data_IF_531047080684
#
_entry.id   IF_531047080684
#
_cell.length_a   1.000
_cell.length_b   1.000
_cell.length_c   1.000
_cell.angle_alpha   90.00
_cell.angle_beta   90.00
_cell.angle_gamma   90.00
#
_symmetry.space_group_name_H-M   'P 1'
#
loop_
_entity.id
_entity.type
_entity.pdbx_description
1 polymer ?
#
# COMPACT_ATOMS: atom_id res chain seq x y z
N UNK A 1 4.11 48.24 -6.66
CA UNK A 1 3.10 46.86 -7.75
C UNK A 1 3.06 45.64 -6.23
N UNK A 2 2.06 45.94 -5.46
CA UNK A 2 1.68 44.68 -4.29
C UNK A 2 0.98 43.55 -4.67
N UNK A 3 2.03 42.50 -5.09
CA UNK A 3 1.81 41.34 -5.33
C UNK A 3 1.31 40.29 -4.07
N UNK A 4 -0.14 40.11 -3.73
CA UNK A 4 -0.64 39.79 -2.95
C UNK A 4 -0.61 38.03 -3.57
N UNK A 5 0.12 37.74 -2.83
CA UNK A 5 0.19 36.12 -2.46
C UNK A 5 -1.15 35.66 -2.22
N UNK A 6 -1.93 34.64 -3.26
CA UNK A 6 -3.39 33.83 -2.57
C UNK A 6 -3.00 32.85 -1.61
N UNK A 7 -3.04 33.26 -0.53
CA UNK A 7 -3.23 31.89 0.50
C UNK A 7 -4.53 31.00 -0.21
N UNK A 8 -3.85 29.70 -0.28
CA UNK A 8 -4.80 29.08 -0.98
C UNK A 8 -5.63 28.73 0.13
N UNK A 9 -7.04 28.42 0.06
CA UNK A 9 -7.91 28.43 1.26
C UNK A 9 -7.78 26.77 2.04
N UNK A 10 -7.41 26.98 3.18
CA UNK A 10 -7.55 25.35 4.15
C UNK A 10 -8.51 24.63 4.10
N UNK A 11 -9.16 23.89 2.76
CA UNK A 11 -10.17 23.09 3.46
C UNK A 11 -10.29 22.94 4.71
N UNK A 12 -11.20 22.40 5.03
CA UNK A 12 -11.24 22.27 6.78
C UNK A 12 -11.44 20.52 6.19
N UNK A 13 -11.01 19.65 7.32
CA UNK A 13 -11.45 18.36 7.03
C UNK A 13 -12.85 17.93 7.05
N UNK A 14 -13.18 17.17 6.58
CA UNK A 14 -14.34 16.57 6.67
C UNK A 14 -14.48 15.21 7.59
N UNK A 15 -15.08 16.12 8.64
CA UNK A 15 -15.28 14.98 9.94
C UNK A 15 -16.65 14.29 9.89
N UNK A 16 -16.68 12.79 10.04
CA UNK A 16 -17.74 12.39 10.36
C UNK A 16 -19.07 13.20 11.08
N UNK A 17 -20.44 13.24 10.84
CA UNK A 17 -21.53 13.85 11.42
C UNK A 17 -20.74 13.62 13.10
N UNK A 18 -20.34 13.04 13.86
CA UNK A 18 -20.29 12.96 15.06
C UNK A 18 -18.92 13.02 15.72
N UNK A 19 -18.29 14.11 14.80
CA UNK A 19 -16.91 15.03 15.03
C UNK A 19 -15.87 14.05 15.39
N UNK A 20 -15.79 12.73 14.36
CA UNK A 20 -14.81 12.33 14.52
C UNK A 20 -13.88 12.51 13.21
N UNK A 21 -12.80 12.18 13.04
CA UNK A 21 -12.08 12.59 11.82
C UNK A 21 -12.65 11.25 10.99
N UNK A 22 -12.35 11.16 9.90
CA UNK A 22 -12.90 10.72 8.57
C UNK A 22 -11.53 9.65 8.36
N UNK A 23 -12.40 8.41 8.12
CA UNK A 23 -10.96 7.35 7.79
C UNK A 23 -11.78 6.53 6.71
N UNK A 24 -10.71 6.33 5.55
CA UNK A 24 -10.96 5.28 4.77
C UNK A 24 -9.74 4.13 4.65
N UNK A 25 -9.63 3.17 4.91
CA UNK A 25 -8.92 1.80 4.89
C UNK A 25 -9.37 1.34 3.53
N UNK A 26 -8.80 1.52 2.28
CA UNK A 26 -9.51 0.79 0.91
C UNK A 26 -8.81 -0.48 0.97
N UNK A 27 -10.09 -1.40 0.60
CA UNK A 27 -9.80 -3.02 0.33
C UNK A 27 -9.96 -3.50 -1.24
N UNK A 28 -8.89 -3.72 -1.31
CA UNK A 28 -8.62 -3.80 -2.91
C UNK A 28 -9.02 -4.87 -3.51
N UNK A 29 -9.31 -4.77 -4.61
CA UNK A 29 -10.09 -6.42 -4.92
C UNK A 29 -10.20 -6.20 -6.54
N UNK A 30 -9.98 -7.66 -7.07
CA UNK A 30 -10.28 -7.48 -8.75
C UNK A 30 -11.18 -8.49 -9.17
N UNK A 31 -12.37 -9.25 -8.22
CA UNK A 31 -13.13 -10.06 -8.27
C UNK A 31 -13.92 -10.17 -7.42
N UNK A 32 -15.31 -10.82 -7.59
CA UNK A 32 -16.06 -11.39 -5.87
C UNK A 32 -15.67 -12.16 -5.08
N UNK A 33 -15.59 -11.48 -3.73
CA UNK A 33 -14.76 -11.54 -2.42
C UNK A 33 -16.11 -11.25 -1.65
N UNK A 34 -16.01 -12.06 -0.13
CA UNK A 34 -16.84 -11.63 1.04
C UNK A 34 -15.87 -10.40 1.50
N UNK A 35 -16.74 -9.88 1.74
CA UNK A 35 -15.72 -8.74 2.66
C UNK A 35 -16.41 -7.44 4.03
N UNK A 36 -15.19 -7.90 5.09
CA UNK A 36 -15.61 -6.96 6.09
C UNK A 36 -16.39 -5.71 6.17
N UNK A 37 -17.44 -5.46 6.37
CA UNK A 37 -18.71 -4.58 6.15
C UNK A 37 -18.01 -3.73 7.73
N UNK A 38 -17.95 -1.89 7.34
CA UNK A 38 -17.55 -1.03 8.34
C UNK A 38 -17.68 0.19 7.72
N UNK A 39 -17.41 1.25 8.83
CA UNK A 39 -17.69 2.77 8.10
C UNK A 39 -16.23 2.93 7.78
N UNK A 40 -15.06 2.30 7.90
CA UNK A 40 -13.94 2.64 8.07
C UNK A 40 -13.07 1.39 6.83
N UNK A 41 -13.90 0.37 6.32
CA UNK A 41 -13.19 -0.79 5.32
C UNK A 41 -14.30 0.01 4.06
N UNK A 42 -13.65 0.18 3.33
CA UNK A 42 -14.54 1.07 2.04
C UNK A 42 -13.53 -0.21 0.67
N UNK A 43 -14.64 -0.75 0.09
CA UNK A 43 -14.32 -1.82 -1.24
C UNK A 43 -13.77 -0.60 -2.31
N UNK A 44 -12.39 -0.68 -3.08
CA UNK A 44 -12.36 -0.64 -4.24
C UNK A 44 -11.78 -1.66 -5.04
N UNK A 45 -12.37 -1.71 -6.41
CA UNK A 45 -12.44 -2.42 -7.42
C UNK A 45 -11.01 -2.21 -8.75
N UNK A 46 -10.67 -3.31 -9.11
CA UNK A 46 -9.29 -2.93 -9.34
C UNK A 46 -9.54 -3.65 -10.58
N UNK A 47 -8.98 -3.21 -12.11
CA UNK A 47 -9.02 -3.14 -13.37
C UNK A 47 -10.38 -2.91 -13.40
N UNK A 48 -10.95 -1.76 -13.31
CA UNK A 48 -12.63 -1.52 -13.25
C UNK A 48 -14.20 -2.71 -12.77
N UNK A 49 -13.12 -3.85 -11.69
CA UNK A 49 -14.35 -4.49 -11.39
C UNK A 49 -15.16 -3.59 -10.19
N UNK A 50 -16.36 -4.26 -10.47
CA UNK A 50 -17.50 -3.75 -9.79
C UNK A 50 -18.69 -5.06 -9.65
N UNK A 51 -19.22 -4.60 -8.39
CA UNK A 51 -20.35 -5.62 -8.30
C UNK A 51 -21.41 -5.08 -6.84
N UNK A 52 -21.94 -5.58 -6.94
CA UNK A 52 -23.14 -4.96 -5.56
C UNK A 52 -22.58 -4.48 -4.27
N UNK A 53 -21.63 -5.01 -4.07
CA UNK A 53 -20.62 -4.29 -1.95
C UNK A 53 -19.43 -3.50 -3.18
N UNK A 54 -18.94 -3.63 -4.21
CA UNK A 54 -17.63 -2.70 -4.93
C UNK A 54 -18.04 -1.44 -5.41
N UNK A 55 -18.45 -0.19 -5.18
CA UNK A 55 -19.32 0.61 -6.61
C UNK A 55 -17.97 1.44 -6.53
N UNK A 56 -17.04 1.60 -6.36
CA UNK A 56 -15.75 2.47 -6.36
C UNK A 56 -15.13 1.53 -6.58
N UNK A 57 -14.42 2.15 -8.29
CA UNK A 57 -13.20 1.26 -8.70
C UNK A 57 -11.96 2.03 -9.12
N UNK A 58 -10.93 1.54 -9.62
CA UNK A 58 -9.64 2.56 -9.95
C UNK A 58 -10.22 2.99 -11.35
N UNK A 59 -10.35 2.44 -12.16
CA UNK A 59 -11.03 3.55 -13.57
C UNK A 59 -12.36 4.46 -13.41
N UNK A 60 -12.18 4.97 -12.27
CA UNK A 60 -13.20 5.65 -12.10
C UNK A 60 -12.74 7.56 -11.82
N UNK A 61 -13.48 8.35 -12.83
CA UNK A 61 -12.68 9.56 -12.66
C UNK A 61 -11.72 9.89 -14.60
N UNK A 62 -12.17 10.82 -15.29
CA UNK A 62 -11.00 10.71 -16.52
C UNK A 62 -9.18 10.23 -16.44
N UNK A 63 -9.31 10.70 -14.94
CA UNK A 63 -6.90 10.71 -14.41
C UNK A 63 -7.14 9.60 -13.86
N UNK A 64 -7.51 8.37 -14.61
CA UNK A 64 -6.96 6.94 -13.87
C UNK A 64 -5.89 6.10 -14.74
N UNK A 65 -4.85 4.99 -14.24
CA UNK A 65 -4.43 3.87 -14.93
C UNK A 65 -5.04 2.44 -14.96
N UNK A 66 -6.19 2.53 -15.05
CA UNK A 66 -6.86 0.86 -14.68
C UNK A 66 -6.44 0.76 -16.04
N UNK A 67 -5.85 1.15 -17.08
CA UNK A 67 -5.61 -0.05 -18.09
C UNK A 67 -4.32 0.03 -17.90
N UNK A 68 -3.51 -0.17 -17.09
CA UNK A 68 -2.18 -0.63 -16.88
C UNK A 68 -2.18 -2.02 -15.57
N UNK A 69 -3.20 -2.05 -14.85
CA UNK A 69 -3.40 -2.83 -13.70
C UNK A 69 -2.71 -4.54 -14.15
N UNK A 70 -2.73 -4.84 -15.25
CA UNK A 70 -2.42 -6.01 -15.63
C UNK A 70 -0.49 -6.25 -15.01
N UNK A 71 0.26 -5.27 -14.91
CA UNK A 71 1.62 -4.45 -14.96
C UNK A 71 1.51 -4.36 -13.32
N UNK A 72 0.46 -3.03 -13.16
CA UNK A 72 0.78 -2.15 -11.97
C UNK A 72 -0.39 -2.73 -10.97
N UNK A 73 -0.78 -3.61 -11.02
CA UNK A 73 -1.53 -4.54 -9.96
C UNK A 73 -2.22 -3.79 -8.87
N UNK A 74 -2.25 -3.47 -7.69
CA UNK A 74 -2.84 -2.75 -6.81
C UNK A 74 -2.73 -1.43 -6.93
N UNK A 75 -1.44 -1.36 -7.78
CA UNK A 75 -1.01 0.45 -7.76
C UNK A 75 -1.99 1.34 -8.18
N UNK A 76 -2.86 0.38 -9.80
CA UNK A 76 -4.30 1.21 -10.30
C UNK A 76 -4.68 1.86 -9.22
N UNK A 77 -5.25 0.82 -8.05
CA UNK A 77 -5.94 1.47 -7.24
C UNK A 77 -5.30 2.85 -5.72
N UNK A 78 -3.86 2.60 -5.88
CA UNK A 78 -3.35 3.57 -5.02
C UNK A 78 -3.47 4.86 -5.83
N UNK A 79 -3.06 5.23 -7.25
CA UNK A 79 -3.20 6.19 -7.67
C UNK A 79 -4.56 6.61 -7.85
N UNK A 80 -5.66 5.92 -8.43
CA UNK A 80 -7.06 6.73 -7.81
C UNK A 80 -6.97 7.17 -6.69
N UNK A 81 -6.37 6.37 -5.35
CA UNK A 81 -6.61 7.33 -4.24
C UNK A 81 -5.90 8.49 -3.77
N UNK A 82 -4.57 8.06 -4.46
CA UNK A 82 -4.12 9.90 -4.68
C UNK A 82 -4.84 10.66 -5.44
N UNK A 83 -5.49 10.75 -6.67
CA UNK A 83 -6.93 11.55 -6.94
C UNK A 83 -7.54 11.99 -6.08
N UNK A 84 -8.01 11.12 -5.27
CA UNK A 84 -9.61 11.00 -5.01
C UNK A 84 -9.91 11.45 -3.61
N UNK A 85 -8.75 9.99 -2.55
CA UNK A 85 -9.15 10.67 -1.53
C UNK A 85 -9.18 11.58 -0.54
N UNK A 86 -9.96 12.18 0.22
CA UNK A 86 -10.28 13.28 1.04
C UNK A 86 -10.53 13.02 2.61
N UNK A 87 -9.87 11.99 2.65
CA UNK A 87 -10.11 11.66 4.14
C UNK A 87 -9.44 11.99 5.40
N UNK A 88 -9.24 11.85 6.37
CA UNK A 88 -7.90 12.49 7.32
C UNK A 88 -7.17 11.74 7.58
N UNK A 89 -7.51 10.14 7.39
CA UNK A 89 -6.47 8.91 7.18
C UNK A 89 -7.14 8.03 6.08
N UNK A 90 -5.80 7.51 5.38
CA UNK A 90 -5.98 6.70 4.52
C UNK A 90 -5.28 5.40 4.84
N UNK A 91 -5.72 4.36 3.48
CA UNK A 91 -4.75 3.20 3.76
C UNK A 91 -5.47 2.34 2.67
N UNK A 92 -4.46 1.43 2.61
CA UNK A 92 -4.75 0.32 1.45
C UNK A 92 -4.30 -1.32 1.94
N UNK A 93 -5.08 -1.73 1.59
CA UNK A 93 -5.01 -3.75 1.95
C UNK A 93 -5.72 -4.37 0.86
N UNK A 94 -5.89 -5.52 1.42
CA UNK A 94 -6.26 -6.37 -0.32
C UNK A 94 -7.65 -7.39 0.75
N UNK A 95 -7.99 -7.89 -0.49
CA UNK A 95 -9.57 -8.41 0.07
C UNK A 95 -9.08 -9.63 0.46
N UNK A 96 -8.04 -10.14 0.66
CA UNK A 96 -7.48 -11.30 1.78
C UNK A 96 -6.13 -10.81 2.94
N UNK A 97 -6.28 -9.71 2.28
CA UNK A 97 -4.86 -9.29 3.37
C UNK A 97 -5.12 -8.01 4.37
N UNK A 98 -5.31 -8.21 5.38
CA UNK A 98 -5.67 -7.07 6.28
C UNK A 98 -4.54 -7.35 7.32
N UNK A 99 -4.21 -5.86 8.07
CA UNK A 99 -3.88 -4.83 8.91
C UNK A 99 -4.80 -5.29 10.16
N UNK A 100 -3.85 -5.74 11.41
CA UNK A 100 -5.11 -5.96 12.64
C UNK A 100 -4.28 -5.19 13.58
N UNK A 101 -4.58 -4.43 14.49
CA UNK A 101 -4.10 -3.63 15.60
C UNK A 101 -4.56 -4.54 16.83
N UNK A 102 -4.76 -5.07 17.29
CA UNK A 102 -5.51 -5.16 18.51
C UNK A 102 -5.20 -7.17 18.16
N UNK A 103 -4.81 -7.60 19.36
CA UNK A 103 -4.72 -9.59 19.35
C UNK A 103 -6.01 -9.73 18.39
N UNK A 104 -5.77 -10.62 17.64
CA UNK A 104 -6.47 -11.42 17.23
C UNK A 104 -7.38 -12.83 18.41
N UNK A 105 -8.73 -13.79 18.13
CA UNK A 105 -8.96 -14.06 19.55
C UNK A 105 -8.39 -15.43 19.23
N UNK A 106 -7.39 -15.91 18.79
CA UNK A 106 -6.69 -17.46 19.29
C UNK A 106 -5.60 -17.23 19.93
N UNK A 107 -5.47 -18.44 20.74
CA UNK A 107 -4.68 -18.18 22.16
C UNK A 107 -2.92 -18.70 21.47
N UNK A 108 -1.88 -18.30 22.25
CA UNK A 108 -0.60 -18.17 21.97
C UNK A 108 0.17 -18.64 20.94
N UNK A 109 -0.15 -17.72 20.39
CA UNK A 109 1.13 -17.50 18.63
C UNK A 109 1.83 -16.42 19.30
N UNK A 110 3.19 -16.87 19.04
CA UNK A 110 4.10 -15.73 18.84
C UNK A 110 4.04 -15.14 17.34
N UNK A 111 3.16 -13.64 17.80
CA UNK A 111 2.50 -13.69 16.39
C UNK A 111 3.65 -13.89 14.97
N UNK A 112 3.38 -14.48 13.96
CA UNK A 112 4.30 -14.27 12.94
C UNK A 112 3.43 -13.24 12.45
N UNK A 113 4.78 -12.49 11.41
CA UNK A 113 4.38 -11.43 10.25
C UNK A 113 3.04 -11.59 9.65
N UNK A 114 3.09 -12.94 9.53
CA UNK A 114 1.97 -13.08 8.82
C UNK A 114 1.06 -14.07 9.40
N UNK A 115 -0.29 -14.29 9.51
CA UNK A 115 -1.14 -15.69 10.00
C UNK A 115 -2.61 -15.55 9.79
N UNK A 116 -2.68 -16.65 9.11
CA UNK A 116 -3.75 -17.16 8.41
C UNK A 116 -5.06 -17.31 9.21
N UNK A 117 -6.35 -16.71 8.93
CA UNK A 117 -7.31 -16.98 9.26
C UNK A 117 -8.28 -17.25 8.41
N UNK A 118 -9.87 -18.39 8.86
CA UNK A 118 -10.00 -18.83 7.90
C UNK A 118 -11.53 -17.68 7.54
N UNK A 119 -11.98 -17.51 6.48
CA UNK A 119 -13.16 -17.08 6.10
C UNK A 119 -14.37 -16.74 6.68
N UNK A 120 -14.75 -16.58 8.28
CA UNK A 120 -15.77 -16.25 8.83
C UNK A 120 -15.94 -14.75 8.88
N UNK A 121 -17.67 -15.15 9.18
CA UNK A 121 -18.42 -14.14 10.01
C UNK A 121 -17.88 -12.49 11.26
N UNK A 122 -16.93 -14.55 11.73
CA UNK A 122 -16.39 -13.59 13.41
C UNK A 122 -15.13 -13.32 12.58
N UNK A 123 -14.29 -13.81 12.09
CA UNK A 123 -13.07 -12.73 11.70
C UNK A 123 -13.44 -11.89 10.74
N UNK A 124 -14.30 -11.45 10.29
CA UNK A 124 -14.70 -10.26 9.52
C UNK A 124 -15.44 -9.15 10.46
N UNK A 125 -16.11 -9.56 11.55
CA UNK A 125 -16.76 -8.74 12.76
C UNK A 125 -15.33 -8.16 13.42
N UNK A 126 -14.42 -9.27 13.71
CA UNK A 126 -13.45 -8.43 14.39
C UNK A 126 -12.33 -7.84 13.47
N UNK A 127 -12.18 -8.13 12.17
CA UNK A 127 -11.46 -6.99 11.20
C UNK A 127 -12.33 -5.64 11.13
N UNK A 128 -13.32 -5.93 11.42
CA UNK A 128 -14.28 -4.70 11.26
C UNK A 128 -14.56 -4.05 12.38
N UNK A 129 -14.16 -4.02 13.65
CA UNK A 129 -14.66 -3.71 14.61
C UNK A 129 -13.81 -2.19 15.22
N UNK A 130 -14.98 -1.39 16.05
CA UNK A 130 -14.45 -0.31 16.60
C UNK A 130 -13.20 -0.24 17.24
N UNK A 131 -13.05 -1.52 18.19
CA UNK A 131 -11.70 -1.65 18.17
C UNK A 131 -10.29 -1.91 17.79
N UNK A 132 -10.53 -2.10 16.81
CA UNK A 132 -9.51 -2.33 15.48
C UNK A 132 -9.57 -0.79 14.43
N UNK A 133 -10.32 0.12 14.52
CA UNK A 133 -10.49 1.42 14.29
C UNK A 133 -9.78 2.48 15.38
N UNK A 134 -10.29 2.29 16.50
CA UNK A 134 -9.73 3.00 17.36
C UNK A 134 -8.45 3.48 18.25
N UNK A 135 -7.89 1.50 18.30
CA UNK A 135 -6.34 1.28 18.21
C UNK A 135 -5.57 2.27 16.94
N UNK A 136 -6.27 1.60 16.14
CA UNK A 136 -5.42 2.19 14.65
C UNK A 136 -5.49 3.91 14.67
N UNK A 137 -6.36 4.51 15.00
CA UNK A 137 -6.38 6.22 15.07
C UNK A 137 -5.55 6.28 16.10
N UNK A 138 -5.33 5.72 17.24
CA UNK A 138 -4.21 5.95 18.74
C UNK A 138 -2.85 6.30 18.35
N UNK A 139 -2.53 5.04 17.03
CA UNK A 139 -1.47 4.32 17.04
C UNK A 139 -0.79 5.56 15.70
N UNK A 140 -1.83 6.38 14.52
CA UNK A 140 -1.88 7.56 13.85
C UNK A 140 -1.23 8.84 14.58
N UNK A 141 -1.42 8.96 15.52
CA UNK A 141 -1.22 10.28 16.61
C UNK A 141 0.26 9.98 17.04
N UNK A 142 1.18 9.06 16.91
CA UNK A 142 2.49 8.93 17.36
C UNK A 142 3.19 8.57 16.24
N UNK A 143 2.68 7.50 15.24
CA UNK A 143 3.46 6.91 14.19
C UNK A 143 3.06 7.97 12.74
N UNK A 144 4.34 7.52 11.57
CA UNK A 144 3.58 8.31 10.18
C UNK A 144 3.12 7.05 9.32
N UNK A 145 3.43 5.87 9.70
CA UNK A 145 2.68 4.91 9.02
C UNK A 145 2.75 3.90 9.80
N UNK A 146 1.60 3.01 9.54
CA UNK A 146 1.32 1.74 9.96
C UNK A 146 1.27 1.01 8.91
N UNK A 147 2.31 0.11 8.83
CA UNK A 147 2.68 -0.98 8.19
C UNK A 147 2.41 -2.82 8.72
N UNK A 148 2.96 -3.78 7.94
CA UNK A 148 2.55 -4.73 8.04
C UNK A 148 3.98 -5.28 8.56
N UNK A 149 4.30 -5.88 9.88
CA UNK A 149 5.51 -6.75 10.08
C UNK A 149 6.12 -7.36 8.70
N UNK A 150 7.53 -6.57 8.67
CA UNK A 150 8.01 -6.86 7.94
C UNK A 150 8.65 -8.91 7.92
N UNK A 151 8.46 -9.70 6.53
CA UNK A 151 8.98 -10.41 6.07
C UNK A 151 10.82 -10.43 6.40
N UNK A 152 11.16 -11.42 7.35
CA UNK A 152 12.67 -11.42 7.14
C UNK A 152 13.70 -12.54 5.90
N UNK A 153 14.19 -12.04 5.32
CA UNK A 153 14.75 -12.91 4.34
C UNK A 153 16.27 -13.58 5.12
N UNK A 154 16.42 -14.76 4.53
CA UNK A 154 18.08 -14.93 5.19
C UNK A 154 19.53 -14.17 4.05
N UNK A 155 18.67 -13.69 3.12
CA UNK A 155 20.02 -12.85 2.20
C UNK A 155 19.03 -11.37 2.32
N UNK A 156 20.09 -10.43 1.44
CA UNK A 156 19.08 -9.31 1.24
C UNK A 156 18.20 -9.03 0.50
N UNK A 157 17.65 -7.82 0.99
CA UNK A 157 16.40 -7.42 -0.17
C UNK A 157 16.30 -7.80 -1.44
N UNK A 158 17.60 -6.60 -1.93
CA UNK A 158 18.70 -6.70 -2.92
C UNK A 158 19.01 -8.62 -3.77
N UNK A 159 19.52 -9.39 -3.33
CA UNK A 159 19.78 -10.84 -3.85
C UNK A 159 18.26 -11.56 -3.85
N UNK A 160 17.15 -11.04 -2.72
CA UNK A 160 16.10 -11.78 -2.43
C UNK A 160 15.37 -11.41 -3.86
N UNK A 161 15.36 -10.29 -3.95
CA UNK A 161 14.97 -9.54 -5.59
C UNK A 161 15.15 -10.18 -6.87
N UNK A 162 16.49 -10.36 -6.84
CA UNK A 162 17.48 -10.89 -8.11
C UNK A 162 17.03 -11.96 -8.66
N UNK A 163 16.76 -12.77 -7.14
CA UNK A 163 16.65 -14.04 -7.47
C UNK A 163 15.33 -15.08 -8.04
N UNK A 164 14.32 -13.71 -7.55
CA UNK A 164 13.03 -14.10 -7.81
C UNK A 164 12.59 -13.52 -8.83
N UNK A 165 12.91 -12.19 -9.45
CA UNK A 165 12.47 -11.59 -10.29
C UNK A 165 13.66 -10.96 -11.67
N UNK A 166 14.66 -11.38 -11.37
CA UNK A 166 15.56 -11.08 -12.60
C UNK A 166 16.73 -9.80 -12.04
N UNK A 167 17.83 -9.60 -12.30
CA UNK A 167 18.53 -8.36 -12.33
C UNK A 167 18.43 -7.17 -13.30
N UNK A 168 17.71 -7.59 -14.52
CA UNK A 168 17.16 -6.41 -15.43
C UNK A 168 16.54 -5.02 -14.44
N UNK A 169 14.84 -5.76 -13.94
CA UNK A 169 14.27 -5.11 -13.18
C UNK A 169 15.30 -4.32 -11.96
N UNK A 170 15.85 -5.18 -11.13
CA UNK A 170 16.26 -4.25 -10.08
C UNK A 170 17.59 -3.13 -10.08
N UNK A 171 17.94 -3.40 -11.35
CA UNK A 171 19.27 -2.60 -12.23
C UNK A 171 18.54 -1.14 -12.60
N UNK A 172 17.37 -1.22 -13.24
CA UNK A 172 16.66 -0.13 -13.57
C UNK A 172 15.73 0.89 -12.28
N UNK A 173 15.15 -0.58 -11.24
CA UNK A 173 15.02 0.33 -10.33
C UNK A 173 15.91 0.77 -9.08
N UNK A 174 17.06 0.41 -9.35
CA UNK A 174 18.20 1.15 -8.61
C UNK A 174 18.15 2.58 -9.32
N UNK A 175 18.68 2.85 -10.31
CA UNK A 175 18.86 3.93 -10.86
C UNK A 175 17.47 5.20 -10.85
N UNK A 176 15.89 4.73 -10.83
CA UNK A 176 15.32 5.43 -11.06
C UNK A 176 15.02 5.82 -9.04
N UNK A 177 15.68 4.99 -8.45
CA UNK A 177 15.66 5.57 -6.96
C UNK A 177 16.91 6.29 -6.85
N UNK A 178 18.21 5.89 -7.52
CA UNK A 178 18.99 7.30 -7.23
C UNK A 178 18.14 8.34 -7.55
N UNK A 179 17.83 8.41 -9.31
CA UNK A 179 17.35 9.88 -9.26
C UNK A 179 16.06 10.63 -8.48
N UNK A 180 15.31 9.95 -8.32
CA UNK A 180 14.58 10.34 -6.89
C UNK A 180 14.93 11.02 -5.31
N UNK A 181 16.30 9.86 -4.81
CA UNK A 181 16.72 10.25 -3.56
C UNK A 181 17.96 10.63 -3.42
N UNK A 182 18.83 10.63 -5.04
CA UNK A 182 20.18 10.97 -5.16
C UNK A 182 21.01 9.63 -5.22
N UNK A 183 22.30 10.04 -4.93
CA UNK A 183 23.04 8.37 -5.28
C UNK A 183 23.25 7.55 -4.22
N UNK A 184 22.96 7.56 -3.00
CA UNK A 184 23.09 7.06 -1.72
C UNK A 184 21.53 5.80 -2.03
N UNK A 185 21.77 4.40 -2.37
CA UNK A 185 20.34 3.54 -2.28
C UNK A 185 20.97 2.56 -1.24
N UNK A 186 22.58 2.62 -0.73
CA UNK A 186 23.10 1.62 -0.06
C UNK A 186 22.02 1.11 1.16
N UNK A 187 20.86 1.42 1.44
CA UNK A 187 20.16 1.23 2.31
C UNK A 187 19.72 -0.31 2.04
N UNK A 188 19.66 -0.77 0.82
CA UNK A 188 19.35 -2.25 0.15
C UNK A 188 20.88 -3.58 0.32
N UNK A 189 21.98 -2.61 0.68
CA UNK A 189 22.91 -3.53 0.63
C UNK A 189 23.05 -4.26 1.85
N UNK A 190 22.27 -4.19 2.61
CA UNK A 190 22.47 -4.49 3.88
C UNK A 190 20.90 -4.99 4.35
N UNK A 191 19.78 -4.33 4.00
CA UNK A 191 18.79 -4.97 4.39
C UNK A 191 18.01 -6.03 3.99
N UNK A 192 17.70 -6.98 4.84
CA UNK A 192 17.15 -8.62 5.00
C UNK A 192 15.56 -8.13 4.97
N UNK A 193 14.79 -6.60 5.79
CA UNK A 193 13.67 -6.98 6.13
C UNK A 193 12.78 -6.35 4.85
N UNK A 194 11.45 -6.86 4.90
CA UNK A 194 10.67 -6.79 3.49
C UNK A 194 9.15 -6.28 3.58
N UNK A 195 8.58 -5.59 3.61
CA UNK A 195 7.24 -5.21 3.51
C UNK A 195 6.50 -5.11 2.76
N UNK A 196 6.06 -6.60 2.64
CA UNK A 196 4.82 -7.02 1.61
C UNK A 196 3.43 -6.50 1.44
N UNK A 197 3.11 -6.33 -0.11
CA UNK A 197 1.92 -6.16 -0.67
C UNK A 197 1.41 -4.94 -0.52
N UNK A 198 2.28 -4.03 -0.69
CA UNK A 198 1.96 -2.27 -0.61
C UNK A 198 0.87 -1.85 -0.01
N UNK A 199 0.46 -2.47 1.38
CA UNK A 199 -0.37 -2.35 2.41
C UNK A 199 0.30 -1.24 3.64
N UNK A 200 -0.99 -0.31 3.95
CA UNK A 200 -0.39 0.43 4.69
C UNK A 200 -1.73 1.18 5.46
N UNK A 201 -1.78 2.42 6.27
CA UNK A 201 -2.04 3.52 6.68
C UNK A 201 -1.46 4.35 7.62
N UNK A 202 -1.64 5.46 6.62
CA UNK A 202 -1.35 6.98 7.20
C UNK A 202 -2.07 8.16 7.02
N UNK A 203 -1.63 9.54 7.34
CA UNK A 203 -1.80 10.52 6.63
C UNK A 203 -2.03 10.94 5.15
N UNK A 204 -3.08 11.67 4.48
CA UNK A 204 -3.51 12.08 3.53
C UNK A 204 -2.38 12.76 2.69
N UNK A 205 -1.31 13.74 3.82
CA UNK A 205 -0.36 14.52 3.05
C UNK A 205 0.90 13.22 3.09
N UNK A 206 1.13 12.31 3.82
CA UNK A 206 2.28 11.71 3.79
C UNK A 206 2.15 10.41 2.67
N UNK A 207 0.70 10.13 3.02
CA UNK A 207 0.19 9.45 1.62
C UNK A 207 0.71 9.92 -0.23
N UNK A 208 0.29 11.56 0.07
CA UNK A 208 0.33 11.96 -1.36
C UNK A 208 1.78 11.90 -1.52
N UNK A 209 2.67 12.17 -0.37
CA UNK A 209 4.13 12.36 -0.42
C UNK A 209 4.64 10.96 -1.23
N UNK A 210 4.18 9.92 -0.26
CA UNK A 210 4.88 8.58 -1.08
C UNK A 210 4.23 8.44 -2.22
N UNK A 211 3.29 8.55 -2.29
CA UNK A 211 2.86 7.95 -3.81
C UNK A 211 3.35 8.65 -5.06
N UNK A 212 3.61 9.89 -5.25
CA UNK A 212 4.01 10.94 -5.39
C UNK A 212 5.49 10.14 -5.80
N UNK A 213 6.20 9.97 -4.99
CA UNK A 213 7.63 9.43 -5.19
C UNK A 213 7.56 8.06 -5.38
N UNK A 214 6.93 7.14 -5.28
CA UNK A 214 6.63 6.00 -5.67
C UNK A 214 6.22 6.26 -7.27
N UNK A 215 5.37 6.48 -7.75
CA UNK A 215 4.69 6.70 -8.77
C UNK A 215 6.02 7.22 -9.96
N UNK A 216 6.79 8.49 -9.33
CA UNK A 216 8.10 9.11 -10.35
C UNK A 216 9.06 7.84 -10.44
N UNK A 217 9.11 6.55 -9.50
CA UNK A 217 10.44 6.08 -9.88
C UNK A 217 9.59 4.49 -10.62
N UNK A 218 8.31 4.25 -10.39
CA UNK A 218 7.64 3.07 -11.07
C UNK A 218 7.29 2.99 -12.55
N UNK A 219 6.62 4.69 -12.50
CA UNK A 219 6.52 4.92 -14.22
C UNK A 219 8.11 5.28 -14.88
N UNK A 220 8.97 5.84 -14.21
CA UNK A 220 10.24 5.43 -14.73
C UNK A 220 10.60 4.16 -15.77
N UNK A 221 10.72 3.56 -14.31
CA UNK A 221 11.24 1.97 -14.96
C UNK A 221 9.86 1.99 -15.59
N UNK A 222 8.94 1.66 -16.18
CA UNK A 222 7.73 1.45 -16.75
C UNK A 222 8.16 1.82 -18.19
N UNK A 223 8.11 3.42 -18.54
CA UNK A 223 9.27 3.92 -19.27
C UNK A 223 9.90 3.40 -20.30
N UNK A 224 11.00 2.82 -19.54
CA UNK A 224 12.41 2.40 -20.07
C UNK A 224 12.17 0.83 -20.78
N UNK A 225 11.79 -0.23 -20.01
CA UNK A 225 11.55 -1.61 -19.96
C UNK A 225 9.77 -1.94 -20.31
N UNK A 226 8.92 -1.02 -20.60
CA UNK A 226 7.14 -1.60 -20.94
C UNK A 226 6.83 -2.90 -20.54
N UNK A 227 5.90 -3.01 -21.16
CA UNK A 227 5.40 -4.22 -21.28
C UNK A 227 6.58 -5.95 -20.90
N UNK A 228 6.35 -6.50 -20.32
CA UNK A 228 7.83 -7.98 -20.53
C UNK A 228 6.69 -8.89 -20.12
N UNK A 229 6.47 -9.73 -21.58
CA UNK A 229 5.87 -11.11 -21.33
C UNK A 229 6.61 -11.93 -20.65
N UNK A 230 7.60 -11.96 -21.23
CA UNK A 230 8.62 -13.34 -21.02
C UNK A 230 9.91 -12.97 -20.46
N UNK A 231 9.67 -13.58 -19.31
CA UNK A 231 11.17 -13.85 -19.25
C UNK A 231 12.01 -14.83 -18.45
N UNK A 232 11.75 -16.22 -18.90
CA UNK A 232 12.36 -17.97 -18.91
C UNK A 232 13.34 -17.77 -17.27
N UNK A 233 14.11 -16.88 -17.27
CA UNK A 233 14.77 -16.84 -15.98
C UNK A 233 14.52 -16.57 -14.37
N UNK A 234 13.11 -15.73 -14.58
CA UNK A 234 12.24 -15.86 -13.56
C UNK A 234 11.42 -16.48 -12.62
N UNK A 235 11.44 -16.22 -11.79
CA UNK A 235 10.35 -16.85 -10.88
C UNK A 235 8.66 -16.90 -10.85
N UNK A 236 8.51 -15.31 -11.24
CA UNK A 236 7.15 -14.83 -11.16
C UNK A 236 7.07 -13.95 -12.55
N UNK A 237 5.59 -13.91 -12.96
CA UNK A 237 5.16 -13.15 -13.95
C UNK A 237 5.50 -11.96 -14.09
N UNK A 238 6.54 -11.76 -15.09
CA UNK A 238 7.68 -10.67 -15.20
C UNK A 238 6.62 -9.73 -15.86
N UNK A 239 5.47 -9.18 -15.89
CA UNK A 239 5.00 -8.07 -16.90
C UNK A 239 4.32 -7.79 -15.32
N UNK A 240 4.40 -7.77 -14.32
CA UNK A 240 3.96 -7.44 -13.09
C UNK A 240 5.02 -6.92 -11.85
N UNK A 241 6.61 -6.66 -12.68
CA UNK A 241 7.42 -6.02 -12.08
C UNK A 241 7.14 -4.60 -11.48
N UNK A 242 6.27 -3.52 -11.62
CA UNK A 242 5.75 -2.56 -11.77
C UNK A 242 5.02 -2.94 -9.92
N UNK A 243 4.62 -3.90 -9.52
CA UNK A 243 4.46 -4.44 -8.21
C UNK A 243 5.39 -4.43 -7.17
N UNK A 244 5.84 -5.47 -8.23
CA UNK A 244 7.01 -6.25 -7.05
C UNK A 244 8.11 -5.10 -7.03
N UNK A 245 8.42 -3.68 -7.87
CA UNK A 245 9.72 -2.81 -7.08
C UNK A 245 8.65 -1.98 -6.58
N UNK A 246 7.46 -1.58 -6.45
CA UNK A 246 7.11 -0.90 -5.17
C UNK A 246 6.88 -1.05 -3.99
N UNK A 247 6.58 -2.66 -3.71
CA UNK A 247 6.91 -3.38 -2.30
C UNK A 247 8.10 -2.86 -2.00
N UNK A 248 9.35 -3.32 -2.53
CA UNK A 248 10.56 -2.38 -2.21
C UNK A 248 11.31 -1.12 -1.99
N UNK A 249 10.63 -0.65 -2.68
CA UNK A 249 10.39 0.80 -2.59
C UNK A 249 9.37 1.35 -1.05
N UNK A 250 8.56 0.97 -0.52
CA UNK A 250 8.27 1.07 0.77
C UNK A 250 9.19 1.28 1.99
N UNK A 251 9.95 0.16 1.83
CA UNK A 251 11.01 0.33 2.95
C UNK A 251 12.22 1.03 2.59
N UNK A 252 12.38 1.27 1.00
CA UNK A 252 13.47 2.29 1.25
C UNK A 252 12.98 3.81 1.63
N UNK A 253 11.71 4.20 1.07
CA UNK A 253 11.07 5.59 1.41
C UNK A 253 11.26 5.80 3.16
N UNK A 254 10.05 4.70 3.68
CA UNK A 254 10.92 4.46 5.07
C UNK A 254 12.14 4.94 5.90
N UNK A 255 12.80 4.88 5.12
CA UNK A 255 14.82 4.87 5.77
C UNK A 255 14.65 6.27 5.56
N UNK A 256 14.61 6.92 3.99
CA UNK A 256 14.97 7.90 3.56
C UNK A 256 14.19 9.35 4.43
N UNK A 257 13.28 9.12 4.22
CA UNK A 257 12.61 9.80 5.26
C UNK A 257 12.62 9.75 6.27
N UNK A 258 13.17 9.14 7.34
CA UNK A 258 13.48 8.99 8.54
C UNK A 258 12.05 8.66 9.40
N UNK A 259 11.14 7.92 8.81
CA UNK A 259 9.28 8.03 9.16
C UNK A 259 9.53 7.12 10.50
N UNK A 260 8.81 7.35 11.30
CA UNK A 260 8.04 6.85 12.23
C UNK A 260 7.06 5.64 12.29
N UNK A 261 7.27 4.19 11.93
CA UNK A 261 6.21 3.58 11.61
C UNK A 261 5.58 2.69 13.08
N UNK A 262 4.73 1.76 12.89
CA UNK A 262 4.33 1.03 13.67
C UNK A 262 3.96 -0.27 12.76
N UNK A 263 4.65 -1.53 13.32
CA UNK A 263 4.91 -2.44 12.60
C UNK A 263 4.08 -3.80 13.25
N UNK A 264 2.82 -3.74 12.70
CA UNK A 264 1.33 -5.19 13.11
C UNK A 264 1.39 -5.96 12.32
N UNK A 265 0.97 -7.12 12.51
CA UNK A 265 0.70 -7.86 12.23
C UNK A 265 -0.44 -8.05 10.95
N UNK A 266 -0.26 -8.86 9.61
CA UNK A 266 -1.20 -9.17 8.87
C UNK A 266 -1.74 -10.15 9.11
N UNK A 267 -3.17 -10.16 9.24
CA UNK A 267 -4.10 -11.82 8.74
C UNK A 267 -4.37 -11.78 6.75
N UNK A 268 -3.76 -13.32 6.87
CA UNK A 268 -4.25 -13.57 5.57
C UNK A 268 -5.48 -14.21 5.05
N UNK A 269 -6.61 -14.02 5.09
CA UNK A 269 -7.44 -14.92 4.70
C UNK A 269 -7.74 -16.13 3.74
N UNK A 270 -8.17 -17.34 4.15
CA UNK A 270 -8.27 -18.74 3.62
C UNK A 270 -9.18 -18.57 2.78
#
# INVERSE_FOLDING_TARGET
>A
MNGMAKIAAVVPPVTDPRGFPSMAVYVATHKRATLPRSDWLTPIGLNGYRDENVRTCDADGADNIAHLNRSYVELTGLYWLLKHCRDDYVGLCHYRRFLTFTPPPAPDINYPAVFPMDTTDETFDYLASDEQKNRMLSLLDTYDFIVPRPIIYPETVATSFVNAHGELFWDRFLRSCQREFGHDVSYFDQETRFYCGNIFVTTPEKFRQFAKSLFRVVDHVYAELGEIEDMPEVRYAPHRYPGYIAERFMGLYIHKMGLRVFETPMVWLN
#
